data_IF_205892122748
#
_entry.id   IF_205892122748
#
_cell.length_a   1.000
_cell.length_b   1.000
_cell.length_c   1.000
_cell.angle_alpha   90.00
_cell.angle_beta   90.00
_cell.angle_gamma   90.00
#
_symmetry.space_group_name_H-M   'P 1'
#
loop_
_entity.id
_entity.type
_entity.pdbx_description
1 polymer ?
#
# COMPACT_ATOMS: atom_id res chain seq x y z
N UNK A 1 4.53 5.61 -14.32
CA UNK A 1 4.23 5.53 -13.03
C UNK A 1 5.86 4.86 -12.40
N UNK A 2 6.30 5.35 -10.86
CA UNK A 2 7.53 4.98 -10.37
C UNK A 2 7.06 4.92 -9.19
N UNK A 3 7.14 3.53 -8.72
CA UNK A 3 7.01 3.05 -7.08
C UNK A 3 8.08 2.44 -6.29
N UNK A 4 8.59 2.66 -5.57
CA UNK A 4 9.61 2.06 -4.84
C UNK A 4 9.62 1.87 -3.88
N UNK A 5 9.72 0.57 -3.04
CA UNK A 5 9.16 0.52 -1.11
C UNK A 5 10.90 0.05 -0.56
N UNK A 6 11.00 0.66 0.03
CA UNK A 6 12.30 0.83 0.65
C UNK A 6 13.40 1.35 -0.56
N UNK A 7 14.38 0.35 -0.51
CA UNK A 7 15.41 0.57 -2.08
C UNK A 7 15.14 0.16 -3.26
N UNK A 8 13.74 -0.84 -2.97
CA UNK A 8 13.54 -1.56 -4.08
C UNK A 8 12.60 -1.31 -5.51
N UNK A 9 12.53 -0.73 -6.50
CA UNK A 9 12.36 -0.62 -7.40
C UNK A 9 10.63 -1.61 -8.15
N UNK A 10 9.28 -0.94 -7.62
CA UNK A 10 9.25 -2.46 -7.75
C UNK A 10 7.62 -2.13 -9.14
N UNK A 11 8.16 -0.89 -9.78
CA UNK A 11 7.43 -0.23 -10.98
C UNK A 11 6.87 -1.22 -11.55
N UNK A 12 8.00 -2.00 -12.33
CA UNK A 12 7.51 -3.17 -13.56
C UNK A 12 6.62 -4.19 -13.38
N UNK A 13 6.74 -4.78 -12.11
CA UNK A 13 5.66 -5.83 -11.11
C UNK A 13 4.46 -5.03 -10.26
N UNK A 14 4.13 -3.74 -10.66
CA UNK A 14 3.19 -2.98 -10.22
C UNK A 14 2.20 -2.72 -11.19
N UNK A 15 1.09 -3.51 -11.30
CA UNK A 15 -0.10 -3.64 -12.29
C UNK A 15 -0.82 -2.14 -12.73
N UNK A 16 -1.39 -1.38 -11.16
CA UNK A 16 -2.07 -0.27 -10.23
C UNK A 16 -1.61 -0.14 -8.99
N UNK A 17 -1.70 1.35 -8.84
CA UNK A 17 -1.58 1.48 -7.36
C UNK A 17 -2.79 2.87 -6.97
N UNK A 18 -3.42 3.15 -5.89
CA UNK A 18 -4.21 3.99 -5.80
C UNK A 18 -4.16 4.91 -4.41
N UNK A 19 -4.03 6.08 -4.66
CA UNK A 19 -3.64 6.56 -3.21
C UNK A 19 -5.48 7.23 -2.87
N UNK A 20 -5.15 7.05 -1.31
CA UNK A 20 -6.35 7.77 -0.77
C UNK A 20 -6.14 8.75 0.14
N UNK A 21 -7.17 9.37 0.99
CA UNK A 21 -6.07 10.58 1.96
C UNK A 21 -7.63 10.11 3.12
N UNK A 22 -7.01 9.74 3.91
CA UNK A 22 -8.43 9.78 4.71
C UNK A 22 -8.02 11.05 6.79
N UNK A 23 -8.97 11.99 6.91
CA UNK A 23 -8.37 12.38 8.48
C UNK A 23 -8.70 11.26 8.96
N UNK A 24 -7.39 11.08 10.36
CA UNK A 24 -8.09 10.41 11.58
C UNK A 24 -8.20 10.99 12.68
N UNK A 25 -9.23 11.00 13.86
CA UNK A 25 -9.46 11.48 15.03
C UNK A 25 -10.68 12.81 14.09
N UNK A 26 -11.27 12.41 13.32
CA UNK A 26 -11.98 13.31 13.22
C UNK A 26 -13.55 12.61 13.65
N UNK A 27 -14.03 13.67 14.43
CA UNK A 27 -15.42 13.74 15.26
C UNK A 27 -16.40 14.79 14.20
N UNK A 28 -17.96 14.61 14.04
CA UNK A 28 -18.82 15.33 13.51
C UNK A 28 -19.94 15.07 14.45
N UNK A 29 -20.25 16.56 14.80
CA UNK A 29 -21.65 16.69 15.37
C UNK A 29 -22.47 17.72 15.38
N UNK A 30 -23.83 17.41 15.27
CA UNK A 30 -24.71 18.77 14.59
C UNK A 30 -25.88 19.60 15.87
N UNK A 31 -25.45 20.67 15.93
CA UNK A 31 -26.24 21.21 16.32
C UNK A 31 -27.37 21.45 16.45
N UNK A 32 -28.36 21.80 17.35
CA UNK A 32 -29.98 22.02 17.07
C UNK A 32 -30.19 22.80 15.95
N UNK A 33 -30.11 23.53 15.44
CA UNK A 33 -30.78 24.33 14.44
C UNK A 33 -29.74 23.31 12.92
N UNK A 34 -29.15 22.61 13.48
CA UNK A 34 -28.53 21.72 12.16
C UNK A 34 -27.28 21.81 11.66
N UNK A 35 -26.55 22.64 11.96
CA UNK A 35 -25.52 22.88 11.65
C UNK A 35 -24.35 21.71 11.89
N UNK A 36 -23.45 21.50 11.08
CA UNK A 36 -22.60 20.69 11.16
C UNK A 36 -21.29 21.11 12.05
N UNK A 37 -20.97 20.36 12.86
CA UNK A 37 -19.88 21.01 13.83
C UNK A 37 -19.12 19.93 13.68
N UNK A 38 -17.56 20.02 12.84
CA UNK A 38 -16.51 18.96 12.34
C UNK A 38 -15.20 18.67 13.59
N UNK A 39 -14.70 18.49 14.28
CA UNK A 39 -13.62 18.30 15.18
C UNK A 39 -12.51 17.14 14.67
N UNK A 40 -11.58 17.90 14.18
CA UNK A 40 -10.59 17.28 13.84
C UNK A 40 -9.09 17.17 14.99
N UNK A 41 -8.90 15.96 15.34
CA UNK A 41 -7.85 15.74 16.11
C UNK A 41 -6.68 15.39 15.99
N UNK A 42 -6.38 15.02 14.63
CA UNK A 42 -5.37 14.83 13.50
C UNK A 42 -5.29 15.28 11.95
N UNK A 43 -4.34 14.67 11.21
CA UNK A 43 -3.48 14.64 9.96
C UNK A 43 -4.85 14.15 9.27
N UNK A 44 -4.28 14.73 7.56
CA UNK A 44 -5.04 13.56 6.22
C UNK A 44 -3.77 12.64 6.79
N UNK A 45 -4.00 11.50 6.59
CA UNK A 45 -3.16 10.15 6.21
C UNK A 45 -3.48 10.15 4.78
N UNK A 46 -2.12 9.38 4.28
CA UNK A 46 -1.85 8.52 2.98
C UNK A 46 -2.37 7.27 2.98
N UNK A 47 -3.57 6.63 2.13
CA UNK A 47 -3.45 5.07 2.08
C UNK A 47 -3.06 4.67 0.87
N UNK A 48 -2.07 3.64 0.11
CA UNK A 48 -1.67 3.09 -0.81
C UNK A 48 -2.04 1.83 -1.09
N UNK A 49 -3.19 1.69 -1.80
CA UNK A 49 -3.13 0.32 -2.39
C UNK A 49 -2.89 -0.26 -3.85
N UNK A 50 -1.98 -1.10 -3.72
CA UNK A 50 -1.03 -1.59 -4.81
C UNK A 50 -1.73 -3.29 -5.02
N UNK A 51 -1.85 -3.29 -6.66
CA UNK A 51 -2.19 -4.52 -7.06
C UNK A 51 -0.65 -4.83 -7.89
N UNK A 52 -0.23 -5.90 -7.49
CA UNK A 52 0.83 -6.61 -8.35
C UNK A 52 0.30 -7.38 -9.38
N UNK A 53 1.39 -7.47 -10.49
CA UNK A 53 1.11 -8.43 -11.78
C UNK A 53 2.10 -9.50 -11.67
N UNK A 54 2.17 -10.22 -12.44
CA UNK A 54 3.23 -11.67 -12.12
C UNK A 54 4.04 -11.15 -12.31
N UNK A 55 4.61 -12.29 -11.13
CA UNK A 55 6.43 -11.84 -11.12
C UNK A 55 7.16 -13.41 -10.29
N UNK A 56 8.16 -13.51 -10.54
CA UNK A 56 8.68 -14.55 -9.67
C UNK A 56 8.58 -14.87 -8.23
N UNK A 57 8.75 -15.66 -7.67
CA UNK A 57 8.51 -16.11 -6.52
C UNK A 57 9.66 -15.55 -5.82
N UNK A 58 10.70 -15.43 -6.10
CA UNK A 58 11.91 -14.79 -5.42
C UNK A 58 11.62 -13.49 -5.08
N UNK A 59 10.95 -12.68 -6.38
CA UNK A 59 10.87 -11.08 -6.77
C UNK A 59 10.11 -10.72 -5.21
N UNK A 60 8.96 -11.62 -5.18
CA UNK A 60 7.22 -11.92 -4.41
C UNK A 60 8.04 -11.94 -3.10
N UNK A 61 8.93 -12.86 -2.53
CA UNK A 61 9.76 -13.13 -1.43
C UNK A 61 10.65 -12.20 -0.88
N UNK A 62 11.65 -11.14 -1.43
CA UNK A 62 11.91 -10.36 -1.30
C UNK A 62 10.93 -8.97 -1.01
N UNK A 63 9.91 -8.84 -1.38
CA UNK A 63 8.72 -7.68 -1.25
C UNK A 63 8.16 -7.85 -0.10
N UNK A 64 7.83 -9.48 0.34
CA UNK A 64 7.28 -9.70 1.50
C UNK A 64 8.41 -9.49 2.63
N UNK A 65 9.46 -9.66 2.46
CA UNK A 65 10.64 -9.24 3.73
C UNK A 65 10.54 -7.79 3.89
N UNK A 66 10.27 -6.52 2.85
CA UNK A 66 9.85 -5.18 3.16
C UNK A 66 9.34 -5.17 3.59
N UNK A 67 7.59 -5.64 3.47
CA UNK A 67 6.63 -5.33 4.09
C UNK A 67 5.75 -5.84 5.51
N UNK A 68 7.21 -6.57 5.80
CA UNK A 68 6.98 -7.24 7.27
C UNK A 68 8.18 -6.17 8.30
N UNK A 69 9.00 -5.07 7.71
CA UNK A 69 8.97 -4.03 8.83
C UNK A 69 7.99 -3.56 9.66
N UNK A 70 8.29 -2.70 10.62
CA UNK A 70 7.32 -1.90 10.96
C UNK A 70 7.37 -0.36 10.42
N UNK A 71 8.46 -0.24 9.73
CA UNK A 71 8.14 1.61 9.19
C UNK A 71 8.80 0.63 7.93
N UNK A 72 8.15 1.43 6.72
CA UNK A 72 8.15 0.76 5.40
C UNK A 72 8.87 2.65 4.83
N UNK A 73 9.84 2.69 4.17
CA UNK A 73 10.09 3.97 3.27
C UNK A 73 9.31 3.24 1.50
N UNK A 74 8.23 4.27 1.62
CA UNK A 74 7.96 4.49 0.06
C UNK A 74 7.29 5.90 -0.57
N UNK A 75 8.23 5.45 -2.10
CA UNK A 75 8.54 6.56 -3.08
C UNK A 75 7.36 6.28 -4.16
N UNK A 76 6.37 7.28 -4.16
CA UNK A 76 5.60 6.75 -5.19
C UNK A 76 5.57 8.27 -6.17
N UNK A 77 5.69 7.85 -7.23
CA UNK A 77 6.28 8.77 -8.49
C UNK A 77 6.54 10.56 -7.94
N UNK A 78 7.71 10.21 -6.87
CA UNK A 78 8.61 10.90 -6.42
C UNK A 78 8.15 11.83 -5.00
N UNK A 79 7.14 10.96 -4.45
CA UNK A 79 6.34 11.67 -3.10
C UNK A 79 7.08 10.68 -2.50
N UNK A 80 7.87 11.31 -1.49
CA UNK A 80 7.68 10.10 -0.29
C UNK A 80 7.21 10.02 0.61
N UNK A 81 6.69 8.82 1.38
CA UNK A 81 6.14 7.86 2.40
C UNK A 81 6.82 7.30 3.40
N UNK A 82 6.11 7.43 4.74
CA UNK A 82 7.16 6.69 6.01
C UNK A 82 5.40 5.53 6.32
N UNK A 83 5.85 4.56 5.99
CA UNK A 83 3.93 3.83 5.91
C UNK A 83 4.58 2.35 6.37
N UNK A 84 3.25 1.62 6.97
CA UNK A 84 3.03 0.73 7.66
C UNK A 84 2.13 -0.46 6.64
N UNK A 85 2.33 -1.94 6.86
CA UNK A 85 1.28 -2.50 6.01
C UNK A 85 0.13 -2.79 7.16
N UNK A 86 -1.17 -2.35 6.08
CA UNK A 86 -2.08 -2.33 6.56
C UNK A 86 -2.78 -3.63 6.34
N UNK A 87 -3.04 -4.90 7.69
CA UNK A 87 -3.87 -5.87 7.54
C UNK A 87 -2.83 -7.08 7.18
N UNK A 88 -3.32 -7.99 6.71
CA UNK A 88 -2.20 -8.99 6.18
C UNK A 88 -1.66 -9.03 4.57
N UNK A 89 -0.17 -9.69 4.85
CA UNK A 89 0.19 -9.81 3.49
C UNK A 89 -0.94 -11.10 2.65
N UNK A 90 -1.05 -10.40 1.55
CA UNK A 90 -1.68 -11.52 0.99
C UNK A 90 -1.33 -12.78 0.20
N UNK A 91 -2.13 -14.01 0.25
CA UNK A 91 -1.73 -15.35 -0.64
C UNK A 91 -1.88 -15.01 -1.89
N UNK A 92 -1.06 -15.80 -2.30
CA UNK A 92 -0.21 -15.48 -4.00
C UNK A 92 -0.78 -16.41 -4.53
N UNK A 93 -1.52 -16.19 -5.85
CA UNK A 93 -1.53 -17.44 -6.99
C UNK A 93 -0.39 -17.41 -7.64
N UNK A 94 0.03 -19.12 -7.10
CA UNK A 94 1.38 -19.99 -7.86
C UNK A 94 0.71 -21.17 -8.60
N UNK A 95 1.86 -20.63 -9.88
CA UNK A 95 1.69 -21.32 -11.06
C UNK A 95 3.45 -21.50 -11.43
N UNK A 96 3.55 -22.53 -12.54
CA UNK A 96 4.93 -23.06 -12.63
C UNK A 96 4.85 -22.27 -14.32
N UNK A 97 5.29 -21.34 -15.03
CA UNK A 97 5.36 -20.74 -16.19
C UNK A 97 6.59 -21.91 -17.16
N UNK A 98 6.84 -21.95 -18.23
CA UNK A 98 7.32 -23.13 -18.91
C UNK A 98 8.63 -22.33 -18.79
N UNK A 99 9.02 -21.01 -19.15
CA UNK A 99 9.94 -20.24 -19.37
C UNK A 99 10.31 -19.63 -18.18
N UNK A 100 9.90 -19.42 -17.84
CA UNK A 100 10.00 -18.38 -16.56
C UNK A 100 9.63 -18.62 -15.10
N UNK A 101 10.09 -20.18 -14.94
CA UNK A 101 9.69 -20.89 -13.82
C UNK A 101 8.50 -20.86 -12.82
N UNK A 102 8.51 -20.57 -11.20
CA UNK A 102 7.33 -20.80 -10.47
C UNK A 102 7.54 -19.16 -10.56
N UNK A 103 6.14 -19.08 -10.53
CA UNK A 103 5.82 -17.47 -10.38
C UNK A 103 4.47 -17.29 -10.09
N UNK A 104 4.19 -15.97 -9.29
CA UNK A 104 3.01 -15.65 -8.32
C UNK A 104 2.63 -14.50 -9.10
N UNK A 105 0.94 -14.51 -8.86
CA UNK A 105 0.27 -13.36 -9.42
C UNK A 105 -1.30 -13.15 -8.47
N UNK A 106 -1.86 -12.19 -8.62
CA UNK A 106 -3.24 -11.83 -8.01
C UNK A 106 -2.52 -11.19 -6.32
N UNK A 107 -1.61 -10.97 -6.59
CA UNK A 107 -1.79 -10.38 -4.95
C UNK A 107 -2.05 -8.77 -4.73
N UNK A 108 -2.41 -8.29 -3.70
CA UNK A 108 -3.01 -6.83 -3.45
C UNK A 108 -2.29 -6.65 -1.85
N UNK A 109 -1.96 -5.53 -1.79
CA UNK A 109 -1.37 -5.12 -0.39
C UNK A 109 -1.78 -3.33 -0.66
N UNK A 110 -2.10 -3.24 1.44
CA UNK A 110 -2.49 -1.55 1.68
C UNK A 110 -1.73 -1.39 2.34
N UNK A 111 -0.73 -0.25 2.13
CA UNK A 111 -0.15 0.49 3.07
C UNK A 111 -1.14 1.48 3.69
N UNK A 112 -0.62 1.96 4.79
CA UNK A 112 -0.69 3.27 5.48
C UNK A 112 0.21 3.91 5.71
N UNK A 113 -0.20 5.53 5.98
CA UNK A 113 1.33 6.57 6.50
C UNK A 113 0.94 6.29 8.07
N UNK A 114 2.25 6.38 8.39
CA UNK A 114 2.20 6.40 9.85
C UNK A 114 1.76 7.82 10.84
#
# INVERSE_FOLDING_TARGET
MVLKIGTTDVSKVVMTYKKSQACRGQSVQYSLNGTAHVDRFGDYKTTINISFGVMPVSAWADICALLKSVSIAVDADGTSYTMHLSGEIPEAYCYKDPIKGDCVSEMEVSLEEI
#
